data_IF_789015201479
#
_entry.id   IF_789015201479
#
_cell.length_a   1.000
_cell.length_b   1.000
_cell.length_c   1.000
_cell.angle_alpha   90.00
_cell.angle_beta   90.00
_cell.angle_gamma   90.00
#
_symmetry.space_group_name_H-M   'P 1'
#
loop_
_entity.id
_entity.type
_entity.pdbx_description
1 polymer ?
#
# COMPACT_ATOMS: atom_id res chain seq x y z
N UNK A 1 42.13 -8.48 -31.82
CA UNK A 1 42.49 -8.08 -30.35
C UNK A 1 41.57 -9.71 -29.95
N UNK A 2 42.30 -10.25 -28.62
CA UNK A 2 41.16 -11.59 -28.25
C UNK A 2 40.39 -11.31 -27.07
N UNK A 3 39.44 -11.15 -27.39
CA UNK A 3 38.34 -10.30 -25.94
C UNK A 3 37.91 -11.58 -25.75
N UNK A 4 38.72 -12.33 -23.97
CA UNK A 4 38.44 -13.31 -23.24
C UNK A 4 36.80 -12.76 -22.55
N UNK A 5 37.00 -11.72 -22.54
CA UNK A 5 35.14 -11.40 -21.40
C UNK A 5 34.33 -10.68 -22.52
N UNK A 6 33.29 -10.85 -22.48
CA UNK A 6 31.91 -10.52 -23.81
C UNK A 6 30.75 -10.62 -22.60
N UNK A 7 30.38 -9.70 -22.15
CA UNK A 7 29.23 -9.81 -21.12
C UNK A 7 27.75 -10.02 -22.36
N UNK A 8 28.26 -9.73 -23.70
CA UNK A 8 27.00 -9.81 -24.67
C UNK A 8 26.57 -10.97 -24.72
N UNK A 9 27.33 -12.32 -24.78
CA UNK A 9 27.19 -13.63 -24.61
C UNK A 9 25.78 -14.21 -23.82
N UNK A 10 25.38 -13.30 -22.52
CA UNK A 10 24.65 -13.35 -21.79
C UNK A 10 23.03 -12.95 -22.44
N UNK A 11 23.71 -12.16 -23.37
CA UNK A 11 22.17 -11.29 -24.14
C UNK A 11 21.67 -11.80 -25.24
N UNK A 12 22.37 -12.81 -25.83
CA UNK A 12 22.12 -13.12 -27.69
C UNK A 12 20.94 -13.47 -27.91
N UNK A 13 19.94 -14.14 -26.54
CA UNK A 13 19.00 -14.61 -27.62
C UNK A 13 18.05 -14.20 -25.78
N UNK A 14 16.44 -14.71 -26.37
CA UNK A 14 15.77 -14.57 -25.16
C UNK A 14 15.60 -15.83 -24.22
N UNK A 15 16.27 -17.17 -24.47
CA UNK A 15 15.72 -17.76 -23.63
C UNK A 15 17.25 -17.49 -22.39
N UNK A 16 18.60 -17.43 -23.37
CA UNK A 16 19.79 -16.76 -22.23
C UNK A 16 19.11 -15.93 -21.23
N UNK A 17 18.71 -14.80 -21.69
CA UNK A 17 18.54 -13.55 -20.68
C UNK A 17 17.41 -14.50 -19.68
N UNK A 18 16.39 -14.91 -20.40
CA UNK A 18 15.60 -15.61 -19.37
C UNK A 18 16.36 -16.50 -18.24
N UNK A 19 17.23 -17.01 -18.47
CA UNK A 19 17.90 -18.37 -17.57
C UNK A 19 19.24 -17.26 -16.90
N UNK A 20 19.49 -16.25 -17.21
CA UNK A 20 20.58 -15.67 -16.38
C UNK A 20 19.51 -14.45 -15.28
N UNK A 21 18.40 -14.27 -15.81
CA UNK A 21 17.27 -13.40 -14.73
C UNK A 21 17.78 -13.31 -13.04
N UNK A 22 18.18 -12.62 -12.82
CA UNK A 22 18.41 -12.87 -10.75
C UNK A 22 17.32 -12.08 -10.23
N UNK A 23 16.16 -11.15 -10.94
CA UNK A 23 14.66 -11.07 -10.38
C UNK A 23 13.91 -11.04 -11.14
N UNK A 24 12.90 -11.99 -10.00
CA UNK A 24 11.76 -12.70 -10.35
C UNK A 24 10.81 -12.29 -9.99
N UNK A 25 9.65 -12.20 -10.84
CA UNK A 25 7.87 -11.69 -9.97
C UNK A 25 7.00 -12.62 -10.18
N UNK A 26 6.59 -13.15 -9.27
CA UNK A 26 5.31 -13.97 -8.62
C UNK A 26 4.19 -13.01 -8.50
N UNK A 27 2.72 -13.48 -8.86
CA UNK A 27 1.42 -12.91 -8.98
C UNK A 27 1.40 -12.93 -7.38
N UNK A 28 1.88 -13.52 -6.57
CA UNK A 28 1.30 -14.10 -5.35
C UNK A 28 2.56 -13.01 -4.24
N UNK A 29 2.96 -12.09 -4.83
CA UNK A 29 3.87 -11.12 -4.21
C UNK A 29 3.38 -9.63 -4.91
N UNK A 30 1.94 -9.26 -5.33
CA UNK A 30 1.16 -7.99 -5.45
C UNK A 30 0.03 -8.07 -4.75
N UNK A 31 -0.07 -6.87 -4.73
CA UNK A 31 -1.31 -6.58 -3.69
C UNK A 31 -2.11 -5.32 -4.62
N UNK A 32 -3.08 -5.76 -4.30
CA UNK A 32 -4.10 -4.70 -5.32
C UNK A 32 -4.76 -3.84 -4.75
N UNK A 33 -4.80 -2.11 -4.25
CA UNK A 33 -5.58 -1.54 -3.66
C UNK A 33 -6.89 -0.94 -3.82
N UNK A 34 -8.11 -1.69 -2.97
CA UNK A 34 -9.31 -1.63 -3.39
C UNK A 34 -10.28 -0.26 -2.57
N UNK A 35 -10.91 0.52 -3.10
CA UNK A 35 -11.78 1.83 -2.37
C UNK A 35 -13.01 1.42 -2.37
N UNK A 36 -13.33 1.44 -1.00
CA UNK A 36 -14.83 1.24 -0.58
C UNK A 36 -15.61 2.34 -0.66
N UNK A 37 -16.46 3.26 -0.86
CA UNK A 37 -17.29 4.28 -0.58
C UNK A 37 -18.77 4.10 -0.13
N UNK A 38 -18.67 4.20 1.13
CA UNK A 38 -20.14 4.17 2.01
C UNK A 38 -21.38 4.70 1.47
N UNK A 39 -21.47 5.69 0.62
CA UNK A 39 -22.26 6.66 0.04
C UNK A 39 -22.57 6.32 -1.32
N UNK A 40 -22.02 4.76 -2.02
CA UNK A 40 -22.46 4.66 -3.40
C UNK A 40 -22.80 3.06 -3.16
N UNK A 41 -23.60 2.90 -4.40
CA UNK A 41 -24.11 1.53 -4.87
C UNK A 41 -23.46 1.43 -6.34
N UNK A 42 -22.98 0.30 -6.36
CA UNK A 42 -22.39 -0.36 -7.66
C UNK A 42 -20.63 0.20 -7.18
N UNK A 43 -20.93 0.49 -8.88
CA UNK A 43 -19.18 0.35 -9.65
C UNK A 43 -19.13 2.19 -9.57
N UNK A 44 -18.16 2.97 -9.37
CA UNK A 44 -17.75 4.31 -9.92
C UNK A 44 -16.56 4.63 -10.24
N UNK A 45 -16.03 5.05 -11.87
CA UNK A 45 -14.73 5.22 -11.82
C UNK A 45 -13.97 6.43 -10.94
N UNK A 46 -12.71 6.13 -11.11
CA UNK A 46 -11.93 7.07 -10.16
C UNK A 46 -11.36 8.38 -11.35
N UNK A 47 -11.72 9.25 -11.64
CA UNK A 47 -11.12 10.16 -12.39
C UNK A 47 -9.73 10.48 -12.46
N UNK A 48 -9.24 10.57 -11.29
CA UNK A 48 -7.49 10.68 -10.58
C UNK A 48 -6.83 9.27 -11.02
N UNK A 49 -7.32 8.27 -11.28
CA UNK A 49 -6.86 7.41 -11.66
C UNK A 49 -7.44 6.31 -12.35
N UNK A 50 -7.03 6.53 -13.66
CA UNK A 50 -7.58 5.81 -14.85
C UNK A 50 -7.33 4.31 -15.01
N UNK A 51 -8.69 3.62 -15.02
CA UNK A 51 -8.49 2.55 -15.10
C UNK A 51 -9.20 1.65 -13.50
N UNK A 52 -9.28 2.53 -12.63
CA UNK A 52 -9.50 2.16 -10.86
C UNK A 52 -10.79 2.59 -11.26
N UNK A 53 -11.65 1.96 -9.66
CA UNK A 53 -13.07 2.18 -9.63
C UNK A 53 -13.38 2.34 -8.00
N UNK A 54 -14.22 2.94 -7.44
CA UNK A 54 -14.95 3.34 -6.13
C UNK A 54 -16.11 1.91 -6.52
N UNK A 55 -15.73 0.71 -5.58
CA UNK A 55 -17.15 0.04 -4.97
C UNK A 55 -17.39 0.47 -3.75
N UNK A 56 -19.10 0.50 -3.98
CA UNK A 56 -20.45 0.42 -2.98
C UNK A 56 -19.86 -0.84 -1.95
N UNK A 57 -20.72 -1.16 -0.71
CA UNK A 57 -20.72 -2.54 -0.39
C UNK A 57 -21.27 -3.67 -0.86
N UNK A 58 -22.25 -3.17 -1.87
CA UNK A 58 -22.65 -4.06 -2.14
C UNK A 58 -22.49 -4.30 -3.24
N UNK A 59 -20.96 -4.36 -3.99
CA UNK A 59 -20.31 -4.37 -5.16
C UNK A 59 -18.55 -4.45 -4.79
N UNK A 60 -18.37 -4.68 -3.54
CA UNK A 60 -16.88 -4.56 -3.77
C UNK A 60 -16.41 -6.01 -3.67
N UNK A 61 -17.40 -7.57 -3.65
CA UNK A 61 -17.04 -8.55 -4.18
C UNK A 61 -16.22 -8.89 -5.70
N UNK A 62 -16.97 -7.81 -6.35
CA UNK A 62 -16.67 -7.62 -8.01
C UNK A 62 -15.22 -7.36 -8.00
N UNK A 63 -14.61 -6.35 -7.31
CA UNK A 63 -13.39 -6.06 -7.05
C UNK A 63 -12.07 -7.39 -6.73
N UNK A 64 -13.05 -8.03 -6.01
CA UNK A 64 -12.42 -9.44 -5.57
C UNK A 64 -12.59 -10.60 -6.61
N UNK A 65 -12.98 -10.19 -7.34
CA UNK A 65 -14.12 -11.29 -8.27
C UNK A 65 -12.73 -10.97 -9.50
N UNK A 66 -12.48 -9.72 -9.75
CA UNK A 66 -11.95 -9.62 -10.39
C UNK A 66 -10.29 -9.68 -10.20
N UNK A 67 -9.63 -8.98 -9.04
CA UNK A 67 -8.47 -9.51 -8.95
C UNK A 67 -8.28 -11.62 -9.03
N UNK A 68 -9.09 -12.20 -8.40
CA UNK A 68 -9.14 -13.64 -8.70
C UNK A 68 -8.72 -13.72 -9.72
N UNK A 69 -9.73 -13.74 -10.85
CA UNK A 69 -9.50 -13.83 -12.83
C UNK A 69 -7.96 -13.72 -12.83
N UNK A 70 -7.50 -12.48 -12.17
CA UNK A 70 -6.09 -12.57 -12.75
C UNK A 70 -5.06 -13.25 -11.92
N UNK A 71 -5.53 -13.67 -11.07
CA UNK A 71 -4.45 -14.57 -10.11
C UNK A 71 -3.84 -13.71 -9.02
N UNK A 72 -4.28 -12.79 -8.95
CA UNK A 72 -4.07 -11.84 -7.07
C UNK A 72 -5.29 -12.05 -6.09
N UNK A 73 -4.66 -12.71 -5.08
CA UNK A 73 -5.44 -12.92 -3.81
C UNK A 73 -5.31 -12.38 -2.68
N UNK A 74 -4.52 -11.16 -2.93
CA UNK A 74 -4.35 -10.13 -1.86
C UNK A 74 -4.60 -8.38 -2.08
N UNK A 75 -5.88 -8.08 -1.34
CA UNK A 75 -5.64 -6.53 -1.46
C UNK A 75 -5.43 -5.57 -0.31
N UNK A 76 -5.36 -4.66 -0.25
CA UNK A 76 -5.45 -3.31 0.54
C UNK A 76 -6.58 -2.28 0.60
N UNK A 77 -7.34 -2.82 1.83
CA UNK A 77 -8.93 -1.54 1.60
C UNK A 77 -8.70 -0.34 2.17
N UNK A 78 -8.77 0.48 1.02
CA UNK A 78 -9.40 2.05 1.73
C UNK A 78 -10.75 2.31 2.00
N UNK A 79 -10.97 3.23 2.81
CA UNK A 79 -12.36 2.86 3.17
C UNK A 79 -12.68 4.89 3.12
N UNK A 80 -14.18 5.05 2.29
CA UNK A 80 -14.69 6.42 2.04
C UNK A 80 -16.06 6.43 3.03
N UNK A 81 -15.83 6.63 4.31
CA UNK A 81 -17.37 7.19 4.91
C UNK A 81 -18.12 8.07 4.62
N UNK A 82 -19.61 8.17 4.97
CA UNK A 82 -20.15 9.00 4.54
C UNK A 82 -20.07 9.93 5.62
N UNK A 83 -19.71 9.74 6.92
CA UNK A 83 -19.87 10.98 7.56
C UNK A 83 -18.22 10.88 8.27
N UNK A 84 -18.01 12.16 8.70
CA UNK A 84 -16.33 12.84 8.98
C UNK A 84 -17.00 13.01 10.04
N UNK A 85 -16.01 13.31 11.25
CA UNK A 85 -15.58 14.44 12.28
C UNK A 85 -14.23 14.69 12.68
N UNK A 86 -14.03 15.22 13.60
CA UNK A 86 -12.88 16.18 14.55
C UNK A 86 -12.35 15.08 15.25
N UNK A 87 -12.75 14.02 15.56
CA UNK A 87 -11.85 12.51 15.76
C UNK A 87 -11.76 11.49 14.66
N UNK A 88 -12.30 11.13 13.72
CA UNK A 88 -12.37 10.34 12.81
C UNK A 88 -13.15 8.82 13.24
N UNK A 89 -14.40 9.05 13.99
CA UNK A 89 -14.98 8.37 14.78
C UNK A 89 -15.59 7.04 13.77
N UNK A 90 -15.79 6.80 12.82
CA UNK A 90 -16.43 6.25 12.13
C UNK A 90 -15.36 5.44 11.46
N UNK A 91 -14.09 5.51 11.52
CA UNK A 91 -12.62 4.39 11.75
C UNK A 91 -13.01 3.28 12.35
N UNK A 92 -13.24 3.00 13.56
CA UNK A 92 -13.87 2.48 14.16
C UNK A 92 -14.69 1.50 14.94
N UNK A 93 -15.78 2.47 14.09
CA UNK A 93 -17.25 2.27 14.08
C UNK A 93 -17.56 0.39 14.08
N UNK A 94 -18.28 -0.70 15.11
CA UNK A 94 -18.48 -1.74 14.45
C UNK A 94 -19.18 -1.85 13.30
N UNK A 95 -20.20 -1.05 12.83
CA UNK A 95 -20.40 -0.93 11.26
C UNK A 95 -19.66 0.00 10.24
N UNK A 96 -18.85 0.52 10.18
CA UNK A 96 -17.85 0.92 9.72
C UNK A 96 -17.49 0.40 8.12
N UNK A 97 -17.33 1.68 7.54
CA UNK A 97 -17.18 0.75 6.02
C UNK A 97 -16.05 -0.54 5.79
N UNK A 98 -14.77 -0.02 6.09
CA UNK A 98 -14.02 -1.30 6.18
C UNK A 98 -14.84 -2.58 7.01
N UNK A 99 -15.46 -2.49 8.07
CA UNK A 99 -15.59 -3.34 9.12
C UNK A 99 -16.65 -4.52 7.95
N UNK A 100 -17.65 -3.66 7.10
CA UNK A 100 -18.70 -4.11 6.85
C UNK A 100 -18.00 -5.06 5.27
N UNK A 101 -17.08 -3.65 4.56
CA UNK A 101 -15.91 -4.40 3.14
C UNK A 101 -15.33 -6.00 3.77
N UNK A 102 -14.96 -5.81 4.57
CA UNK A 102 -14.36 -7.09 5.25
C UNK A 102 -15.19 -8.46 5.24
N UNK A 103 -16.13 -8.08 6.20
CA UNK A 103 -17.34 -8.90 6.28
C UNK A 103 -18.02 -9.42 5.06
N UNK A 104 -18.26 -8.42 4.66
CA UNK A 104 -18.48 -9.04 2.92
C UNK A 104 -17.58 -9.78 2.07
N UNK A 105 -16.62 -9.68 2.23
CA UNK A 105 -15.17 -9.72 1.43
C UNK A 105 -15.25 -11.53 1.76
N UNK A 106 -15.00 -11.49 3.22
CA UNK A 106 -14.58 -12.89 4.15
C UNK A 106 -15.80 -14.03 3.64
N UNK A 107 -16.79 -13.82 4.19
CA UNK A 107 -17.93 -14.26 3.71
C UNK A 107 -18.03 -15.16 2.07
N UNK A 108 -17.67 -14.37 1.60
CA UNK A 108 -18.08 -14.67 0.19
C UNK A 108 -16.99 -15.05 -0.21
N UNK A 109 -15.77 -14.96 -0.27
CA UNK A 109 -14.17 -15.59 -0.50
C UNK A 109 -13.69 -15.58 1.00
N UNK A 110 -13.44 -16.58 1.85
CA UNK A 110 -13.31 -17.28 3.06
C UNK A 110 -11.15 -16.67 3.11
N UNK A 111 -10.85 -17.99 1.24
CA UNK A 111 -9.53 -17.39 1.57
C UNK A 111 -8.76 -16.36 0.84
N UNK A 112 -9.42 -15.60 0.33
CA UNK A 112 -8.75 -14.06 -0.28
C UNK A 112 -8.39 -13.28 0.90
N UNK A 113 -6.60 -12.77 1.01
CA UNK A 113 -6.36 -12.00 1.81
C UNK A 113 -6.70 -10.58 1.93
N UNK A 114 -7.17 -10.18 3.14
CA UNK A 114 -7.51 -8.68 3.27
C UNK A 114 -6.71 -8.16 3.79
N UNK A 115 -5.97 -7.43 3.48
CA UNK A 115 -4.86 -5.90 4.24
C UNK A 115 -6.26 -4.89 4.45
N UNK A 116 -5.86 -4.47 5.92
CA UNK A 116 -6.80 -2.98 6.01
C UNK A 116 -5.64 -1.71 6.08
N UNK A 117 -5.71 -0.90 5.48
CA UNK A 117 -5.36 0.55 5.83
C UNK A 117 -5.67 1.20 6.78
N UNK A 118 -5.33 1.41 8.11
CA UNK A 118 -5.12 2.06 9.16
C UNK A 118 -4.44 3.40 9.30
N UNK A 119 -5.45 4.56 9.02
CA UNK A 119 -5.58 5.40 9.35
C UNK A 119 -6.72 6.59 9.75
N UNK A 120 -6.32 7.95 10.31
CA UNK A 120 -7.19 8.87 10.29
C UNK A 120 -8.05 9.48 9.23
N UNK A 121 -6.94 10.00 8.01
CA UNK A 121 -6.72 11.22 7.23
C UNK A 121 -8.30 10.91 6.55
N UNK A 122 -9.05 9.35 6.30
CA UNK A 122 -10.20 9.06 4.99
C UNK A 122 -11.23 9.56 6.37
N UNK A 123 -11.30 9.50 7.31
CA UNK A 123 -12.30 9.70 8.62
C UNK A 123 -12.23 10.85 9.47
N UNK A 124 -11.28 11.74 9.28
CA UNK A 124 -11.34 13.19 9.58
C UNK A 124 -11.85 13.98 9.08
N UNK A 125 -12.85 14.79 9.27
CA UNK A 125 -13.16 15.85 8.65
C UNK A 125 -11.86 17.29 8.28
N UNK A 126 -11.02 17.40 8.56
CA UNK A 126 -10.20 18.29 8.80
C UNK A 126 -8.96 17.36 7.70
N UNK A 127 -8.94 16.08 7.33
CA UNK A 127 -8.11 15.08 6.48
C UNK A 127 -6.79 14.78 6.89
N UNK A 128 -6.48 15.18 8.21
CA UNK A 128 -4.97 14.81 8.88
C UNK A 128 -5.10 13.82 9.49
N UNK A 129 -4.02 12.93 9.34
CA UNK A 129 -3.91 11.06 10.00
C UNK A 129 -3.78 11.43 11.27
N UNK A 130 -4.37 11.81 12.51
CA UNK A 130 -4.75 11.73 13.63
C UNK A 130 -5.29 12.84 14.60
N UNK A 131 -5.38 12.75 15.88
CA UNK A 131 -6.41 13.65 16.40
C UNK A 131 -5.55 14.68 16.48
N UNK A 132 -6.23 16.05 16.18
CA UNK A 132 -5.36 17.66 16.53
C UNK A 132 -5.18 18.34 17.66
N UNK A 133 -4.53 18.82 18.38
CA UNK A 133 -4.17 19.98 19.71
C UNK A 133 -3.73 21.26 18.72
N UNK A 134 -4.81 22.03 18.74
CA UNK A 134 -4.88 22.87 17.65
C UNK A 134 -4.49 22.70 16.33
N UNK A 135 -3.83 23.43 15.49
CA UNK A 135 -3.00 22.89 14.19
C UNK A 135 -2.44 21.72 14.18
N UNK A 136 -1.76 21.29 14.88
CA UNK A 136 -0.82 20.07 15.23
C UNK A 136 -1.46 18.77 15.39
N UNK A 137 -1.02 17.28 15.10
CA UNK A 137 -1.27 16.13 15.72
C UNK A 137 -0.91 15.63 16.61
N UNK A 138 -1.35 15.40 17.52
CA UNK A 138 -1.32 15.11 18.41
C UNK A 138 -1.23 13.44 18.88
N UNK A 139 0.51 13.38 19.10
CA UNK A 139 0.72 11.84 18.77
C UNK A 139 -0.24 10.96 19.53
N UNK A 140 0.32 11.15 20.40
CA UNK A 140 -0.12 9.92 22.04
C UNK A 140 -1.44 10.08 21.92
N UNK A 141 -2.17 10.73 21.81
CA UNK A 141 -4.21 10.79 21.72
C UNK A 141 -4.04 9.76 20.38
N UNK A 142 -3.35 10.12 19.38
CA UNK A 142 -3.63 9.63 18.17
C UNK A 142 -3.44 8.28 18.22
N UNK A 143 -2.48 7.35 19.50
CA UNK A 143 -2.19 6.35 19.03
C UNK A 143 -3.00 5.27 19.69
N UNK A 144 -4.13 6.08 20.55
CA UNK A 144 -5.57 4.89 21.22
C UNK A 144 -6.26 4.89 19.90
N UNK A 145 -6.80 5.96 19.14
CA UNK A 145 -7.88 5.61 18.27
C UNK A 145 -7.34 4.64 16.91
N UNK A 146 -5.91 4.72 16.27
CA UNK A 146 -5.28 3.75 15.72
C UNK A 146 -5.42 2.53 16.78
N UNK A 147 -5.08 2.07 17.41
CA UNK A 147 -5.63 0.81 18.07
C UNK A 147 -6.72 0.18 18.21
N UNK A 148 -8.15 1.06 18.30
CA UNK A 148 -9.10 1.11 18.18
C UNK A 148 -9.45 0.35 16.63
N UNK A 149 -8.96 1.51 15.92
CA UNK A 149 -9.45 1.19 14.40
C UNK A 149 -8.86 -0.21 14.07
N UNK A 150 -7.23 -0.69 14.21
CA UNK A 150 -6.53 -1.66 14.07
C UNK A 150 -7.77 -2.76 14.87
N UNK A 151 -8.17 -2.79 16.23
CA UNK A 151 -8.83 -4.28 16.54
C UNK A 151 -9.86 -3.88 15.68
N UNK A 152 -11.10 -2.63 15.78
CA UNK A 152 -12.10 -3.14 14.69
C UNK A 152 -12.44 -3.84 13.40
N UNK A 153 -11.36 -3.71 12.88
CA UNK A 153 -10.90 -3.84 11.54
C UNK A 153 -10.64 -5.64 11.62
N UNK A 154 -9.36 -6.05 12.65
CA UNK A 154 -9.44 -7.52 12.87
C UNK A 154 -10.38 -8.52 13.71
N UNK A 155 -11.44 -8.05 14.45
CA UNK A 155 -12.11 -8.16 14.84
C UNK A 155 -13.50 -8.64 13.60
N UNK A 156 -13.74 -7.55 12.74
CA UNK A 156 -14.83 -7.64 11.47
C UNK A 156 -13.83 -9.34 10.10
N UNK A 157 -13.00 -9.43 10.69
CA UNK A 157 -12.01 -10.90 9.93
C UNK A 157 -10.68 -10.20 9.41
N UNK A 158 -10.22 -8.95 9.23
CA UNK A 158 -9.00 -8.68 8.41
C UNK A 158 -7.89 -9.58 8.89
N UNK A 159 -6.81 -10.04 8.03
CA UNK A 159 -6.13 -11.23 7.94
C UNK A 159 -4.99 -10.37 8.15
N UNK A 160 -4.81 -8.85 8.17
CA UNK A 160 -3.57 -8.15 8.37
C UNK A 160 -4.38 -6.65 8.23
N UNK A 161 -2.66 -6.05 9.21
CA UNK A 161 -3.38 -4.31 9.25
C UNK A 161 -1.89 -3.64 8.96
N UNK A 162 -2.31 -2.72 8.24
CA UNK A 162 -1.48 -1.90 7.67
C UNK A 162 -1.44 -0.58 7.96
N UNK A 163 -0.39 -0.32 8.88
CA UNK A 163 -0.70 1.28 9.63
C UNK A 163 0.24 2.10 8.98
N UNK A 164 -0.66 3.21 8.20
CA UNK A 164 -0.35 4.41 7.63
C UNK A 164 -0.01 5.57 7.61
N UNK A 165 -0.28 5.85 9.32
CA UNK A 165 -0.47 6.92 9.94
C UNK A 165 0.96 8.03 9.93
N UNK A 166 1.87 7.25 10.43
CA UNK A 166 3.51 7.46 11.04
C UNK A 166 3.22 8.20 12.51
N UNK A 167 2.35 7.82 13.12
CA UNK A 167 2.89 8.28 14.92
C UNK A 167 4.05 7.19 14.96
N UNK A 168 4.67 8.12 16.32
CA UNK A 168 5.60 7.46 16.50
C UNK A 168 5.18 6.60 17.92
N UNK A 169 5.36 5.33 17.90
CA UNK A 169 5.12 4.11 18.27
C UNK A 169 3.88 3.47 18.41
N UNK A 170 3.26 3.70 17.54
CA UNK A 170 2.09 2.67 16.73
C UNK A 170 1.89 1.73 16.70
N UNK A 171 2.99 0.90 16.52
CA UNK A 171 3.38 -0.54 16.39
C UNK A 171 3.13 -1.43 17.31
N UNK A 172 3.99 -0.92 18.34
CA UNK A 172 3.76 -1.30 19.82
C UNK A 172 2.44 -1.26 20.49
N UNK A 173 1.59 0.01 19.93
CA UNK A 173 0.30 0.28 21.24
C UNK A 173 -0.60 -0.57 19.91
N UNK A 174 -0.76 -1.19 18.57
CA UNK A 174 -1.23 -1.76 17.66
C UNK A 174 -0.81 -3.63 18.40
N UNK A 175 -0.25 -3.68 18.16
CA UNK A 175 0.46 -5.23 18.88
C UNK A 175 0.28 -5.17 20.46
N UNK A 176 0.41 -4.35 21.36
CA UNK A 176 -0.37 -4.78 22.63
C UNK A 176 -1.36 -4.67 22.34
N UNK A 177 -2.13 -3.93 21.98
CA UNK A 177 -3.84 -3.89 21.74
C UNK A 177 -4.09 -5.47 21.07
N UNK A 178 -3.76 -6.01 20.16
CA UNK A 178 -4.11 -7.24 19.83
C UNK A 178 -3.31 -8.69 20.99
N UNK A 179 -2.38 -8.20 21.49
CA UNK A 179 -2.14 -9.14 22.02
C UNK A 179 -2.91 -9.70 23.38
N UNK A 180 -3.24 -8.26 23.73
CA UNK A 180 -4.35 -8.40 25.16
C UNK A 180 -6.43 -8.64 24.51
N UNK A 181 -6.50 -8.50 23.09
CA UNK A 181 -7.64 -8.70 22.95
C UNK A 181 -7.77 -10.46 22.06
N UNK A 182 -6.75 -11.39 22.22
CA UNK A 182 -6.50 -12.68 21.34
C UNK A 182 -6.11 -12.20 20.35
N UNK A 183 -5.99 -11.53 19.17
CA UNK A 183 -5.17 -11.51 18.22
C UNK A 183 -3.92 -11.38 17.76
N UNK A 184 -2.83 -11.84 18.68
CA UNK A 184 -1.90 -12.30 19.08
C UNK A 184 -0.86 -12.62 17.81
N UNK A 185 -1.92 -13.31 16.64
CA UNK A 185 -1.20 -14.07 15.36
C UNK A 185 -1.76 -13.07 14.35
N UNK A 186 -2.00 -12.10 14.37
CA UNK A 186 -2.59 -11.15 13.23
C UNK A 186 -1.30 -10.37 12.66
N UNK A 187 -0.75 -10.34 11.48
CA UNK A 187 0.53 -10.15 11.08
C UNK A 187 0.29 -7.85 11.03
N UNK A 188 1.39 -7.55 11.32
CA UNK A 188 1.03 -6.07 10.93
C UNK A 188 2.42 -5.60 9.79
N UNK A 189 1.72 -4.99 8.76
CA UNK A 189 2.40 -4.34 7.84
C UNK A 189 2.76 -2.88 8.20
N UNK A 190 3.60 -2.45 8.41
CA UNK A 190 4.11 -0.90 8.98
C UNK A 190 4.43 -0.23 7.61
N UNK A 191 4.09 0.85 7.85
CA UNK A 191 4.21 2.25 6.93
C UNK A 191 5.60 2.86 7.50
N UNK A 192 6.64 1.83 7.34
CA UNK A 192 7.79 2.11 8.78
C UNK A 192 8.48 3.48 8.01
N UNK A 193 9.08 3.83 6.49
CA UNK A 193 9.25 4.72 5.62
C UNK A 193 8.26 5.06 4.74
N UNK A 194 7.67 6.08 4.87
CA UNK A 194 6.54 6.75 4.13
C UNK A 194 6.88 8.86 4.20
N UNK A 195 7.25 8.97 2.86
CA UNK A 195 7.77 10.30 2.98
C UNK A 195 6.48 11.22 2.94
N UNK A 196 6.87 12.10 2.99
CA UNK A 196 6.05 13.80 2.71
C UNK A 196 6.06 13.99 1.08
N UNK A 197 5.43 13.00 0.34
CA UNK A 197 5.50 13.40 -1.18
C UNK A 197 4.38 13.85 -2.01
N UNK A 198 4.91 14.83 -2.99
CA UNK A 198 4.31 15.27 -4.21
C UNK A 198 3.42 14.33 -4.67
N UNK A 199 3.77 12.26 -4.87
CA UNK A 199 3.10 11.72 -5.57
C UNK A 199 2.18 10.97 -5.12
N UNK A 200 1.64 11.69 -3.67
CA UNK A 200 0.17 10.89 -3.27
C UNK A 200 -1.05 12.12 -3.46
N UNK A 201 -0.60 12.94 -4.97
CA UNK A 201 -1.87 13.69 -5.44
C UNK A 201 -3.36 13.09 -5.73
N UNK A 202 -3.28 11.74 -6.80
CA UNK A 202 -4.42 11.37 -7.46
C UNK A 202 -5.01 10.14 -5.83
N UNK A 203 -4.27 9.61 -4.98
CA UNK A 203 -5.04 9.13 -3.94
C UNK A 203 -5.42 10.29 -2.76
N UNK A 204 -5.34 11.38 -2.65
CA UNK A 204 -5.87 12.14 -1.70
C UNK A 204 -7.07 12.51 -2.54
N UNK A 205 -7.07 12.62 -3.66
CA UNK A 205 -8.87 12.72 -4.62
C UNK A 205 -9.50 11.59 -4.28
N UNK A 206 -8.93 10.43 -4.73
CA UNK A 206 -9.34 8.99 -4.79
C UNK A 206 -10.12 8.64 -3.44
N UNK A 207 -9.60 8.75 -2.34
CA UNK A 207 -9.47 8.78 -0.92
C UNK A 207 -10.12 9.68 -0.26
N UNK A 208 -10.64 10.96 -0.56
CA UNK A 208 -11.39 11.73 -0.04
C UNK A 208 -10.20 12.39 1.27
N UNK A 209 -9.13 12.58 1.28
CA UNK A 209 -8.16 12.49 2.35
C UNK A 209 -7.31 14.02 2.52
N UNK A 210 -7.42 14.57 1.47
CA UNK A 210 -6.69 16.00 1.48
C UNK A 210 -6.65 16.60 2.43
N UNK A 211 -5.68 17.42 3.16
CA UNK A 211 -5.95 17.92 4.31
C UNK A 211 -6.47 19.33 3.98
N UNK A 212 -7.21 19.75 5.37
CA UNK A 212 -7.96 20.89 4.91
C UNK A 212 -7.03 22.41 5.11
N UNK A 213 -6.10 22.04 6.14
CA UNK A 213 -5.06 23.38 6.15
C UNK A 213 -3.52 22.17 6.08
N UNK A 214 -2.61 23.28 5.94
CA UNK A 214 -1.36 22.65 6.02
C UNK A 214 -0.92 21.57 4.92
N UNK A 215 0.02 20.94 6.12
CA UNK A 215 0.98 19.36 5.23
C UNK A 215 0.95 18.58 6.01
N UNK A 216 1.07 17.72 5.50
CA UNK A 216 1.64 16.63 6.69
C UNK A 216 3.44 16.51 7.01
N UNK A 217 4.16 17.51 6.85
CA UNK A 217 5.35 17.45 6.72
C UNK A 217 5.42 17.32 8.46
N UNK A 218 5.20 17.47 9.25
CA UNK A 218 5.24 17.28 10.80
C UNK A 218 5.15 16.10 11.63
N UNK A 219 4.50 14.67 10.58
CA UNK A 219 4.70 13.40 10.88
C UNK A 219 4.87 12.52 10.25
N UNK A 220 5.23 13.09 8.15
CA UNK A 220 5.98 11.85 7.59
C UNK A 220 6.78 12.55 7.36
N UNK A 221 8.15 11.61 6.98
CA UNK A 221 9.19 12.08 6.65
C UNK A 221 9.75 12.56 5.41
N UNK A 222 10.86 13.46 5.76
CA UNK A 222 11.47 14.65 4.72
C UNK A 222 12.00 13.57 3.36
N UNK A 223 11.46 13.77 2.66
CA UNK A 223 12.04 13.78 1.15
C UNK A 223 13.83 13.77 0.90
N UNK A 224 14.25 14.48 1.71
CA UNK A 224 15.65 15.04 1.93
C UNK A 224 16.80 13.65 2.41
N UNK A 225 15.57 12.74 3.48
CA UNK A 225 16.75 12.51 4.68
C UNK A 225 16.30 10.46 3.90
N UNK A 226 17.54 10.13 3.67
CA UNK A 226 17.95 8.63 4.06
C UNK A 226 17.66 8.01 5.06
N UNK A 227 19.08 8.50 5.83
CA UNK A 227 19.16 7.61 6.94
C UNK A 227 17.65 7.19 8.06
N UNK A 228 16.97 8.54 7.79
CA UNK A 228 15.50 8.52 8.82
C UNK A 228 15.16 7.35 8.66
N UNK A 229 14.82 6.75 7.59
CA UNK A 229 14.15 5.15 7.36
C UNK A 229 14.59 4.30 7.54
N UNK A 230 16.12 4.27 8.08
CA UNK A 230 16.60 3.23 8.87
C UNK A 230 16.42 3.08 10.43
N UNK A 231 16.00 4.31 10.86
CA UNK A 231 15.55 4.69 12.06
C UNK A 231 14.11 4.74 12.55
N UNK A 232 13.25 4.41 11.34
CA UNK A 232 11.92 4.14 11.31
C UNK A 232 11.53 3.01 11.18
N UNK A 233 12.48 2.44 10.50
CA UNK A 233 12.68 0.73 10.72
C UNK A 233 12.61 0.30 11.62
N UNK A 234 14.20 0.34 12.07
CA UNK A 234 14.18 -0.16 12.92
C UNK A 234 13.66 -0.10 14.36
N UNK A 235 12.73 1.11 14.64
CA UNK A 235 11.81 1.14 15.90
C UNK A 235 10.50 0.54 15.16
N UNK A 236 10.21 0.48 14.22
CA UNK A 236 8.65 -0.56 13.87
C UNK A 236 8.95 -2.34 13.97
N UNK A 237 10.49 -2.36 13.96
CA UNK A 237 10.84 -3.46 14.08
C UNK A 237 10.35 -4.01 16.01
N UNK A 238 11.49 -3.10 16.54
CA UNK A 238 11.74 -2.76 17.75
C UNK A 238 10.10 -3.20 18.46
N UNK A 239 9.18 -2.64 18.04
CA UNK A 239 7.73 -2.45 18.56
C UNK A 239 6.91 -3.93 17.72
N UNK A 240 7.19 -4.27 17.23
CA UNK A 240 6.66 -5.78 16.44
C UNK A 240 5.91 -5.73 15.42
N UNK A 241 6.95 -4.98 14.20
CA UNK A 241 6.50 -5.62 12.69
C UNK A 241 6.65 -6.45 12.57
N UNK A 242 5.88 -7.19 11.56
CA UNK A 242 5.80 -8.26 11.05
C UNK A 242 6.63 -7.84 9.52
N UNK A 243 6.03 -6.70 8.94
CA UNK A 243 6.53 -6.10 7.81
C UNK A 243 6.68 -5.32 7.13
N UNK A 244 8.39 -4.73 6.89
CA UNK A 244 8.75 -3.42 6.54
C UNK A 244 7.98 -2.68 5.02
N UNK A 245 7.55 -1.37 5.27
CA UNK A 245 6.97 -1.01 4.01
C UNK A 245 7.69 0.44 3.36
N UNK A 246 8.16 0.18 2.49
CA UNK A 246 8.28 1.95 2.05
C UNK A 246 7.62 2.36 0.69
N UNK A 247 7.21 3.65 1.08
CA UNK A 247 6.12 4.69 0.30
C UNK A 247 6.79 6.11 0.25
N UNK A 248 6.78 6.55 -1.29
CA UNK A 248 6.57 5.72 -2.54
C UNK A 248 7.61 4.60 -2.96
N UNK A 249 7.42 4.27 -3.90
CA UNK A 249 8.37 3.24 -4.29
C UNK A 249 9.58 3.41 -5.23
N UNK A 250 9.44 3.78 -6.75
CA UNK A 250 10.43 4.37 -7.81
C UNK A 250 11.44 5.68 -7.35
N UNK A 251 10.86 6.23 -6.97
CA UNK A 251 11.94 7.37 -6.61
C UNK A 251 12.42 6.75 -5.02
N UNK A 252 12.66 5.85 -4.46
CA UNK A 252 12.76 5.51 -3.31
C UNK A 252 13.67 4.25 -3.22
N UNK A 253 14.08 4.05 -4.30
CA UNK A 253 15.05 2.87 -5.32
C UNK A 253 16.35 2.46 -3.75
N UNK A 254 16.97 3.29 -3.24
CA UNK A 254 17.90 3.66 -3.17
C UNK A 254 17.84 3.37 -1.16
N UNK A 255 16.00 3.62 -0.86
CA UNK A 255 15.79 3.42 0.80
C UNK A 255 15.75 1.89 0.72
N UNK A 256 14.77 1.26 -0.61
CA UNK A 256 14.30 -0.05 -0.88
C UNK A 256 15.47 -0.81 -0.56
N UNK A 257 16.31 -1.07 -1.25
CA UNK A 257 17.80 -0.86 -1.26
C UNK A 257 18.33 -1.43 0.30
N UNK A 258 18.35 -0.30 1.00
CA UNK A 258 19.06 0.20 2.38
C UNK A 258 18.10 -0.73 3.10
N UNK A 259 17.09 -0.45 3.27
CA UNK A 259 16.28 -1.37 4.56
C UNK A 259 16.38 -2.86 3.90
N UNK A 260 16.32 -3.51 2.74
CA UNK A 260 16.68 -4.57 2.80
C UNK A 260 18.13 -5.42 3.17
N UNK A 261 18.76 -4.19 2.70
CA UNK A 261 20.40 -4.38 3.27
C UNK A 261 20.47 -4.64 4.36
N UNK A 262 19.81 -3.87 5.54
CA UNK A 262 19.54 -3.97 6.98
C UNK A 262 18.41 -4.58 7.65
N UNK A 263 17.87 -5.25 7.01
CA UNK A 263 16.63 -5.84 7.69
C UNK A 263 16.40 -7.23 7.18
N UNK A 264 16.25 -8.26 8.06
CA UNK A 264 15.84 -9.54 7.55
C UNK A 264 13.71 -9.97 7.29
N UNK A 265 13.23 -8.82 7.91
CA UNK A 265 11.91 -8.83 7.77
C UNK A 265 11.51 -8.75 6.10
N UNK A 266 10.39 -9.46 5.84
CA UNK A 266 10.47 -9.27 4.52
C UNK A 266 9.43 -7.29 4.12
N UNK A 267 10.04 -7.27 3.12
CA UNK A 267 9.82 -5.63 3.00
C UNK A 267 8.87 -5.62 1.49
N UNK A 268 7.96 -4.62 2.21
CA UNK A 268 6.95 -4.42 0.62
C UNK A 268 6.92 -2.67 0.20
N UNK A 269 6.94 -2.48 -1.01
CA UNK A 269 7.03 -1.27 -1.66
C UNK A 269 5.77 -1.30 -1.88
N UNK A 270 5.12 0.35 -2.28
CA UNK A 270 4.30 0.77 -2.51
C UNK A 270 4.27 1.98 -3.34
N UNK A 271 3.91 1.50 -4.93
CA UNK A 271 4.09 1.93 -6.22
C UNK A 271 3.14 3.22 -6.10
N UNK A 272 3.01 4.18 -5.53
CA UNK A 272 1.85 4.94 -5.48
C UNK A 272 0.81 5.60 -6.86
N UNK A 273 -0.23 6.72 -6.26
CA UNK A 273 -1.31 7.05 -6.99
C UNK A 273 -0.41 7.75 -8.42
N UNK A 274 0.58 8.81 -7.80
CA UNK A 274 1.23 9.59 -8.98
C UNK A 274 2.09 8.91 -9.79
N UNK A 275 2.56 7.62 -9.22
CA UNK A 275 4.05 6.65 -10.02
C UNK A 275 2.72 6.17 -11.33
N UNK A 276 1.99 5.76 -10.58
CA UNK A 276 0.92 5.13 -11.47
C UNK A 276 0.11 6.20 -12.56
N UNK A 277 -0.06 7.21 -12.14
CA UNK A 277 -0.85 8.06 -12.67
C UNK A 277 0.37 8.85 -13.94
N UNK A 278 1.39 8.98 -13.65
CA UNK A 278 2.35 9.20 -14.20
C UNK A 278 2.69 8.96 -15.87
N UNK A 279 2.66 7.34 -15.61
CA UNK A 279 3.00 6.36 -16.63
C UNK A 279 1.50 6.61 -17.96
N UNK A 280 0.16 6.38 -17.07
CA UNK A 280 -0.45 6.78 -17.62
C UNK A 280 -0.98 8.20 -18.69
N UNK A 281 -0.33 9.26 -18.24
CA UNK A 281 -0.46 10.29 -18.87
C UNK A 281 0.92 10.17 -19.76
N UNK A 282 2.17 9.98 -19.83
CA UNK A 282 2.73 9.85 -20.52
C UNK A 282 2.08 8.61 -21.94
N UNK A 283 2.08 7.55 -21.24
CA UNK A 283 0.74 6.60 -22.19
C UNK A 283 0.02 7.66 -23.22
N UNK A 284 -0.81 7.95 -22.65
CA UNK A 284 -1.55 8.93 -23.44
C UNK A 284 -1.37 9.61 -24.24
N UNK A 285 0.09 11.35 -23.85
CA UNK A 285 0.31 11.58 -24.32
C UNK A 285 1.45 11.06 -25.90
N UNK A 286 1.53 9.77 -25.97
CA UNK A 286 2.25 9.06 -27.03
C UNK A 286 4.05 8.75 -26.48
N UNK A 287 4.49 9.21 -25.38
CA UNK A 287 5.89 9.42 -24.66
C UNK A 287 6.09 8.02 -24.71
N UNK A 288 5.65 7.25 -23.97
CA UNK A 288 6.48 5.51 -23.60
C UNK A 288 4.90 4.25 -24.15
N UNK A 289 5.62 3.59 -23.81
CA UNK A 289 4.86 2.33 -23.84
C UNK A 289 4.17 1.86 -22.69
N UNK A 290 3.12 1.75 -22.16
CA UNK A 290 2.46 2.02 -20.92
C UNK A 290 2.96 0.66 -20.35
N UNK A 291 2.82 -0.66 -21.19
CA UNK A 291 3.13 -1.87 -20.85
C UNK A 291 4.46 -2.38 -20.35
N UNK A 292 5.18 -2.06 -21.52
CA UNK A 292 6.81 -1.88 -21.33
C UNK A 292 7.07 -0.93 -19.68
N UNK A 293 6.43 0.08 -19.66
CA UNK A 293 7.47 0.84 -18.17
C UNK A 293 6.56 0.44 -17.24
N UNK A 294 5.30 -0.20 -17.29
CA UNK A 294 5.14 -0.86 -15.95
C UNK A 294 5.56 -2.40 -15.53
N UNK A 295 6.08 -2.63 -16.63
CA UNK A 295 7.07 -4.03 -16.32
C UNK A 295 8.53 -3.53 -15.87
N UNK A 296 8.38 -3.03 -16.23
CA UNK A 296 10.27 -1.85 -16.17
C UNK A 296 9.96 -1.34 -14.89
N UNK A 297 9.46 -0.52 -14.45
CA UNK A 297 9.24 -0.12 -13.23
C UNK A 297 9.00 -1.17 -11.73
N UNK A 298 8.08 -1.99 -12.48
CA UNK A 298 7.56 -3.31 -11.32
C UNK A 298 9.08 -4.23 -11.44
N UNK A 299 9.78 -4.02 -12.42
CA UNK A 299 10.91 -5.01 -11.67
C UNK A 299 12.30 -4.22 -11.61
N UNK A 300 12.54 -2.71 -11.64
CA UNK A 300 13.15 -2.12 -10.40
C UNK A 300 13.41 -1.72 -8.83
N UNK A 301 12.08 -2.19 -8.56
CA UNK A 301 11.08 -2.11 -7.64
C UNK A 301 11.75 -3.41 -6.69
N UNK A 302 11.47 -4.47 -7.20
CA UNK A 302 11.82 -5.94 -6.76
C UNK A 302 13.33 -5.96 -6.87
N UNK A 303 14.45 -5.56 -8.28
CA UNK A 303 15.75 -5.47 -7.97
C UNK A 303 16.50 -4.70 -7.28
N UNK A 304 15.33 -3.70 -6.78
CA UNK A 304 15.71 -3.31 -5.21
C UNK A 304 15.75 -3.18 -3.99
N UNK A 305 14.89 -4.40 -4.03
CA UNK A 305 15.02 -5.45 -3.24
C UNK A 305 13.26 -5.96 -1.92
N UNK A 306 12.23 -4.99 -2.62
CA UNK A 306 10.87 -5.66 -2.44
C UNK A 306 10.94 -7.06 -2.56
N UNK A 307 9.96 -7.70 -2.00
CA UNK A 307 9.34 -9.01 -1.50
C UNK A 307 7.82 -8.89 -2.34
N UNK A 308 7.21 -7.88 -1.79
CA UNK A 308 5.60 -7.05 -1.97
C UNK A 308 6.17 -6.30 -2.78
N UNK A 309 4.93 -5.96 -3.60
CA UNK A 309 4.09 -4.62 -4.04
C UNK A 309 2.82 -4.36 -4.55
N UNK A 310 2.81 -2.96 -3.34
CA UNK A 310 1.22 -2.66 -3.91
C UNK A 310 1.51 -1.51 -4.95
N UNK A 311 0.28 -2.29 -6.01
CA UNK A 311 -0.06 -0.96 -7.01
C UNK A 311 -1.36 -1.40 -7.71
N UNK A 312 -1.47 -0.20 -8.36
CA UNK A 312 -2.50 -0.11 -9.18
C UNK A 312 -2.17 -0.72 -10.47
N UNK A 313 -1.51 -1.03 -10.50
CA UNK A 313 -1.30 -2.30 -11.84
C UNK A 313 -0.65 -3.74 -11.87
N UNK A 314 -1.12 -4.23 -10.46
CA UNK A 314 -1.49 -5.22 -9.84
C UNK A 314 -2.04 -6.61 -11.02
N UNK A 315 -3.17 -5.93 -11.66
CA UNK A 315 -3.51 -6.87 -12.36
C UNK A 315 -2.97 -7.36 -13.81
N UNK A 316 -2.76 -5.80 -14.70
CA UNK A 316 -1.90 -6.11 -15.44
C UNK A 316 -0.25 -6.74 -15.25
N UNK A 317 0.20 -6.76 -14.08
CA UNK A 317 1.41 -7.10 -14.05
C UNK A 317 1.22 -9.10 -13.68
N UNK A 318 0.27 -9.21 -13.11
CA UNK A 318 -0.18 -10.82 -13.11
C UNK A 318 -0.15 -11.18 -14.50
N UNK A 319 -1.02 -10.24 -15.62
CA UNK A 319 -1.05 -10.80 -16.83
C UNK A 319 0.35 -11.01 -17.25
N UNK A 320 1.05 -10.24 -17.29
CA UNK A 320 2.13 -9.84 -17.99
C UNK A 320 3.05 -11.48 -17.98
N UNK A 321 3.24 -11.50 -16.04
CA UNK A 321 3.74 -12.82 -15.64
C UNK A 321 2.89 -13.89 -16.46
N UNK A 322 2.10 -14.11 -16.42
CA UNK A 322 1.21 -15.35 -17.27
C UNK A 322 1.88 -15.68 -18.40
N UNK A 323 2.07 -14.10 -18.97
CA UNK A 323 2.70 -14.51 -20.81
C UNK A 323 3.92 -14.47 -20.89
N UNK A 324 4.69 -14.83 -20.06
CA UNK A 324 6.24 -14.99 -19.11
C UNK A 324 7.21 -13.33 -19.24
N UNK A 325 6.71 -12.94 -20.45
CA UNK A 325 7.13 -11.35 -20.28
C UNK A 325 8.26 -10.50 -18.68
N UNK A 326 7.55 -10.95 -17.94
CA UNK A 326 8.13 -10.80 -16.93
C UNK A 326 8.02 -12.07 -15.62
N UNK A 327 9.00 -12.17 -14.92
CA UNK A 327 8.75 -13.07 -13.91
C UNK A 327 10.43 -14.37 -14.42
#
# INVERSE_FOLDING_TARGET
MNLINRPRRLRRSDEVRRLCRETRLSSDSLIYPIFVDESLSGVRPIESLPGQNHYGLDSVTQAVEESLSHGITHCVLFGLPKHKDACGSSAWAEDGVIQQAVRTIKAAYPQFHVITDVCMCEYTDHGHCGILCGEEVDNDKTLEVLSRTALSHVAAGADMVAPSDMMDGRIAAIRETFDSHGFAMTPIMAYSAKYASAFYGPFRSAAGSAPSFGDRKGYQMDPHNRREALKECALDVSEGADILMVKPALSYLDVIRECRDAFDLPLCAYSVSGEYAMIKAASAAGLVDEYRVMCETALSIFRAGADMLITYYAKDLADAIKKGDIG
#
